data_IF_924380609819
#
_entry.id   IF_924380609819
#
_cell.length_a   1.000
_cell.length_b   1.000
_cell.length_c   1.000
_cell.angle_alpha   90.00
_cell.angle_beta   90.00
_cell.angle_gamma   90.00
#
_symmetry.space_group_name_H-M   'P 1'
#
loop_
_entity.id
_entity.type
_entity.pdbx_description
1 polymer ?
#
# COMPACT_ATOMS: atom_id res chain seq x y z
N UNK A 1 14.98 -6.68 5.59
CA UNK A 1 15.77 -6.88 4.59
C UNK A 1 16.99 -7.85 4.68
N UNK A 2 16.95 -8.53 3.67
CA UNK A 2 17.70 -10.01 4.35
C UNK A 2 19.55 -9.89 3.34
N UNK A 3 20.28 -9.29 4.34
CA UNK A 3 21.33 -9.49 4.01
C UNK A 3 22.08 -10.75 3.76
N UNK A 4 22.16 -11.43 2.13
CA UNK A 4 22.61 -12.57 1.95
C UNK A 4 24.06 -12.65 1.77
N UNK A 5 25.42 -12.95 2.06
CA UNK A 5 26.72 -13.18 1.44
C UNK A 5 26.53 -13.42 0.06
N UNK A 6 25.74 -14.42 -0.43
CA UNK A 6 26.00 -15.01 -1.69
C UNK A 6 24.62 -14.68 -2.18
N UNK A 7 23.64 -14.67 -3.28
CA UNK A 7 22.74 -15.02 -4.20
C UNK A 7 22.32 -16.68 -3.61
N UNK A 8 21.19 -16.80 -3.23
CA UNK A 8 20.41 -17.69 -2.67
C UNK A 8 19.95 -18.71 -3.93
N UNK A 9 20.32 -20.10 -4.04
CA UNK A 9 19.77 -21.18 -4.89
C UNK A 9 18.47 -20.99 -5.42
N UNK A 10 17.81 -20.69 -4.20
CA UNK A 10 16.31 -20.70 -3.98
C UNK A 10 15.55 -19.58 -4.99
N UNK A 11 16.33 -18.11 -4.37
CA UNK A 11 16.33 -17.09 -5.05
C UNK A 11 16.01 -17.39 -7.03
N UNK A 12 17.14 -18.21 -7.18
CA UNK A 12 17.69 -18.24 -8.38
C UNK A 12 16.52 -19.19 -9.09
N UNK A 13 16.43 -20.30 -8.19
CA UNK A 13 15.02 -21.39 -8.81
C UNK A 13 13.88 -20.47 -9.23
N UNK A 14 13.25 -19.53 -8.28
CA UNK A 14 12.33 -18.56 -8.24
C UNK A 14 12.32 -17.71 -9.77
N UNK A 15 13.20 -17.11 -10.24
CA UNK A 15 13.98 -16.32 -10.91
C UNK A 15 13.39 -17.17 -12.22
N UNK A 16 13.95 -17.77 -12.53
CA UNK A 16 13.30 -19.37 -13.67
C UNK A 16 12.20 -19.50 -13.63
N UNK A 17 11.11 -19.88 -12.04
CA UNK A 17 10.28 -19.89 -11.93
C UNK A 17 8.92 -19.15 -13.20
N UNK A 18 9.92 -17.66 -12.70
CA UNK A 18 8.72 -16.81 -13.33
C UNK A 18 9.41 -16.29 -14.65
N UNK A 19 10.09 -17.50 -15.30
CA UNK A 19 10.34 -17.24 -16.84
C UNK A 19 11.83 -15.95 -16.62
N UNK A 20 12.29 -15.74 -15.67
CA UNK A 20 13.51 -14.77 -15.48
C UNK A 20 14.59 -15.54 -16.02
N UNK A 21 15.87 -14.68 -15.98
CA UNK A 21 17.21 -15.78 -16.43
C UNK A 21 18.36 -14.23 -15.39
N UNK A 22 19.02 -15.15 -14.46
CA UNK A 22 20.33 -14.39 -13.85
C UNK A 22 21.50 -15.49 -13.90
N UNK A 23 22.32 -15.01 -14.36
CA UNK A 23 23.41 -15.82 -14.50
C UNK A 23 24.55 -14.50 -13.98
N UNK A 24 26.15 -15.59 -12.84
CA UNK A 24 26.89 -14.36 -12.73
C UNK A 24 27.81 -14.22 -14.32
N UNK A 25 28.50 -13.02 -14.15
CA UNK A 25 29.36 -12.58 -14.22
C UNK A 25 30.90 -12.54 -13.94
N UNK A 26 31.02 -13.02 -12.88
CA UNK A 26 32.11 -12.98 -11.84
C UNK A 26 32.45 -12.39 -10.64
N UNK A 27 33.42 -12.38 -10.03
CA UNK A 27 33.91 -11.49 -9.49
C UNK A 27 32.59 -11.35 -8.00
N UNK A 28 31.63 -11.91 -7.84
CA UNK A 28 30.38 -12.05 -7.28
C UNK A 28 29.08 -11.14 -7.71
N UNK A 29 29.81 -10.60 -8.87
CA UNK A 29 28.41 -9.72 -9.65
C UNK A 29 28.04 -10.87 -10.41
N UNK A 30 26.41 -10.46 -10.57
CA UNK A 30 25.38 -11.11 -11.45
C UNK A 30 24.66 -10.35 -12.23
N UNK A 31 24.16 -10.57 -13.43
CA UNK A 31 23.16 -9.68 -14.12
C UNK A 31 22.24 -10.68 -14.44
N UNK A 32 20.76 -10.55 -14.38
CA UNK A 32 20.36 -11.28 -15.50
C UNK A 32 18.36 -10.23 -15.64
N UNK A 33 17.72 -10.85 -16.06
CA UNK A 33 16.24 -10.05 -16.49
C UNK A 33 15.13 -10.85 -15.66
N UNK A 34 13.86 -10.13 -15.03
CA UNK A 34 13.08 -10.41 -15.04
C UNK A 34 11.91 -9.93 -15.18
N UNK A 35 10.77 -10.21 -16.27
CA UNK A 35 9.78 -9.33 -16.91
C UNK A 35 9.70 -8.19 -17.50
N UNK A 36 10.83 -8.52 -18.32
CA UNK A 36 12.00 -7.22 -18.79
C UNK A 36 12.52 -5.64 -17.85
N UNK A 37 12.58 -6.53 -16.78
CA UNK A 37 13.03 -5.67 -15.82
C UNK A 37 14.88 -6.09 -15.55
N UNK A 38 15.79 -5.27 -15.81
CA UNK A 38 17.16 -5.77 -15.22
C UNK A 38 17.22 -5.87 -13.87
N UNK A 39 17.83 -7.19 -13.62
CA UNK A 39 18.12 -7.68 -12.32
C UNK A 39 19.92 -7.42 -12.13
N UNK A 40 20.35 -7.22 -11.25
CA UNK A 40 22.07 -6.67 -10.74
C UNK A 40 21.82 -7.24 -9.14
N UNK A 41 23.13 -8.45 -9.26
CA UNK A 41 23.09 -8.85 -7.60
C UNK A 41 24.76 -8.65 -7.65
N UNK A 42 24.89 -8.32 -6.30
CA UNK A 42 26.08 -8.08 -5.96
C UNK A 42 26.50 -8.91 -4.49
N UNK A 43 27.33 -9.73 -4.89
CA UNK A 43 27.77 -10.56 -3.48
C UNK A 43 29.02 -10.08 -2.87
N UNK A 44 28.56 -9.54 -1.69
CA UNK A 44 29.80 -8.47 -0.98
C UNK A 44 30.48 -9.32 -0.24
N UNK A 45 30.54 -10.73 -0.26
CA UNK A 45 31.70 -11.55 0.33
C UNK A 45 32.89 -11.44 -0.61
N UNK A 46 32.64 -11.40 -2.11
CA UNK A 46 33.46 -11.53 -3.13
C UNK A 46 33.98 -9.91 -3.83
N UNK A 47 32.60 -9.61 -4.24
CA UNK A 47 32.55 -8.71 -4.79
C UNK A 47 33.55 -7.54 -4.40
N UNK A 48 33.80 -7.20 -2.54
CA UNK A 48 34.34 -6.00 -2.16
C UNK A 48 35.90 -6.01 -2.17
N UNK A 49 36.38 -7.81 -2.71
CA UNK A 49 37.83 -8.03 -2.66
C UNK A 49 38.65 -7.87 -3.95
N UNK A 50 37.48 -7.58 -5.10
CA UNK A 50 37.83 -7.71 -7.02
C UNK A 50 38.85 -6.44 -7.05
N UNK A 51 38.34 -5.14 -6.21
CA UNK A 51 39.04 -4.22 -6.37
C UNK A 51 39.34 -2.88 -5.56
N UNK A 52 40.20 -2.20 -5.46
CA UNK A 52 40.50 -1.14 -3.86
C UNK A 52 38.98 -0.29 -3.83
N UNK A 53 38.14 -0.39 -5.13
CA UNK A 53 37.14 0.82 -5.56
C UNK A 53 36.27 0.21 -4.97
N UNK A 54 35.74 -1.15 -4.74
CA UNK A 54 34.95 -1.67 -4.42
C UNK A 54 34.81 -2.29 -2.46
N UNK A 55 35.77 -2.12 -1.96
CA UNK A 55 36.22 -2.22 -0.32
C UNK A 55 34.93 -1.63 0.74
N UNK A 56 34.27 -0.77 -0.36
CA UNK A 56 33.31 0.46 0.21
C UNK A 56 32.49 -1.36 0.64
N UNK A 57 32.28 -1.90 -0.53
CA UNK A 57 30.89 -2.93 -0.24
C UNK A 57 31.36 -4.42 0.86
N UNK A 58 32.18 -4.08 1.54
CA UNK A 58 31.89 -4.47 3.00
C UNK A 58 31.86 -4.17 4.11
N UNK A 59 31.53 -2.96 3.98
CA UNK A 59 30.37 -2.44 4.84
C UNK A 59 28.91 -3.13 4.92
N UNK A 60 28.89 -2.96 3.75
CA UNK A 60 27.64 -4.25 3.67
C UNK A 60 27.20 -5.73 3.51
N UNK A 61 28.49 -6.32 4.25
CA UNK A 61 28.67 -7.54 4.74
C UNK A 61 28.21 -8.12 5.37
N UNK A 62 27.74 -9.22 5.71
CA UNK A 62 27.59 -10.10 7.21
C UNK A 62 28.69 -9.97 8.32
N UNK A 63 30.13 -10.42 7.63
CA UNK A 63 31.45 -10.34 8.10
C UNK A 63 31.10 -8.89 9.09
N UNK A 64 31.16 -7.60 8.24
CA UNK A 64 31.57 -6.30 8.88
C UNK A 64 29.99 -6.07 9.78
N UNK A 65 29.03 -6.40 9.62
CA UNK A 65 27.96 -6.64 11.13
C UNK A 65 28.62 -7.31 11.95
N UNK A 66 28.90 -8.66 11.39
CA UNK A 66 29.40 -9.63 13.09
C UNK A 66 30.65 -9.32 13.43
N UNK A 67 31.54 -8.67 13.12
CA UNK A 67 33.01 -8.38 13.63
C UNK A 67 33.13 -7.01 13.64
N UNK A 68 32.85 -6.26 14.66
CA UNK A 68 33.46 -4.89 15.70
C UNK A 68 33.91 -3.86 14.45
N UNK A 69 33.21 -3.42 13.53
CA UNK A 69 33.20 -2.75 12.82
C UNK A 69 34.48 -1.78 12.21
N UNK A 70 35.75 -2.94 11.90
CA UNK A 70 36.32 -2.26 11.16
C UNK A 70 36.45 -2.29 9.58
N UNK A 71 36.90 -0.72 9.47
CA UNK A 71 36.36 -0.34 8.19
C UNK A 71 37.85 -0.67 7.28
N UNK A 72 37.53 -1.62 6.17
CA UNK A 72 38.95 -1.72 5.35
C UNK A 72 39.37 -0.73 4.98
N UNK A 73 40.94 -0.41 4.55
CA UNK A 73 41.17 1.05 3.82
C UNK A 73 41.09 0.99 2.57
N UNK A 74 39.79 2.62 2.62
CA UNK A 74 39.39 2.91 1.73
C UNK A 74 40.64 3.48 0.89
N UNK A 75 40.07 3.63 -0.49
CA UNK A 75 40.68 4.70 -1.42
C UNK A 75 40.04 6.08 -0.98
N UNK A 76 40.70 7.19 -2.01
CA UNK A 76 40.26 8.77 -2.06
C UNK A 76 38.71 8.59 -2.78
N UNK A 77 38.45 7.83 -3.23
CA UNK A 77 36.99 8.02 -3.87
C UNK A 77 36.34 7.36 -3.37
N UNK A 78 36.29 6.58 -2.75
CA UNK A 78 35.32 5.61 -1.78
C UNK A 78 35.18 6.27 -0.14
N UNK A 79 36.72 7.16 -0.17
CA UNK A 79 36.43 7.99 1.09
C UNK A 79 35.58 8.58 0.81
N UNK A 80 35.68 9.62 -0.19
CA UNK A 80 34.53 11.14 -0.29
C UNK A 80 33.54 10.69 -0.81
N UNK A 81 32.82 9.26 -1.07
CA UNK A 81 31.53 8.45 -0.68
C UNK A 81 31.13 8.30 0.37
N UNK A 82 31.99 7.85 1.41
CA UNK A 82 31.49 7.24 2.75
C UNK A 82 31.66 9.00 3.77
N UNK A 83 32.60 9.43 3.57
CA UNK A 83 32.12 10.83 3.91
C UNK A 83 30.72 11.48 4.04
N UNK A 84 30.31 11.39 2.40
CA UNK A 84 29.35 12.49 1.81
C UNK A 84 28.13 11.71 2.32
N UNK A 85 28.12 10.09 2.46
CA UNK A 85 27.04 9.21 3.06
C UNK A 85 26.88 9.68 4.51
N UNK A 86 27.89 9.32 5.27
CA UNK A 86 27.73 9.97 6.55
C UNK A 86 27.25 11.62 6.98
N UNK A 87 27.78 12.24 6.37
CA UNK A 87 27.13 13.19 6.12
C UNK A 87 25.57 13.29 6.42
N UNK A 88 25.38 12.88 5.06
CA UNK A 88 23.63 12.57 4.47
C UNK A 88 23.22 12.08 6.00
N UNK A 89 23.33 11.08 6.25
CA UNK A 89 22.89 10.07 7.53
C UNK A 89 22.69 10.63 8.53
N UNK A 90 23.75 11.62 8.66
CA UNK A 90 23.73 12.27 10.39
C UNK A 90 22.81 13.62 10.16
N UNK A 91 22.59 14.18 8.88
CA UNK A 91 21.71 15.31 8.74
C UNK A 91 20.35 14.78 8.62
N UNK A 92 20.40 13.32 8.15
CA UNK A 92 19.12 12.88 8.58
C UNK A 92 18.81 12.10 10.09
N UNK A 93 19.52 11.82 10.35
CA UNK A 93 19.25 11.63 12.23
C UNK A 93 18.73 12.77 13.07
N UNK A 94 19.38 13.56 12.64
CA UNK A 94 19.20 15.19 13.18
C UNK A 94 17.52 15.52 12.50
N UNK A 95 17.51 15.54 11.63
CA UNK A 95 16.34 16.19 10.71
C UNK A 95 14.76 15.44 10.94
N UNK A 96 15.40 14.31 11.77
CA UNK A 96 14.39 12.81 11.17
C UNK A 96 13.33 13.40 11.84
N UNK A 97 13.01 13.79 12.68
CA UNK A 97 11.75 14.06 13.61
C UNK A 97 10.65 14.47 12.31
N UNK A 98 11.35 15.83 11.50
CA UNK A 98 10.52 16.04 11.10
C UNK A 98 9.92 15.72 9.37
N UNK A 99 11.17 15.32 8.64
CA UNK A 99 10.91 14.50 7.69
C UNK A 99 10.39 13.39 7.91
N UNK A 100 10.42 12.55 8.40
CA UNK A 100 10.01 10.83 8.55
C UNK A 100 8.46 11.15 8.63
N UNK A 101 7.54 12.09 9.57
CA UNK A 101 6.14 12.14 9.32
C UNK A 101 6.19 12.98 7.34
N UNK A 102 6.75 13.64 7.43
CA UNK A 102 6.29 14.02 5.65
C UNK A 102 6.27 12.90 5.17
N UNK A 103 7.50 12.37 5.13
CA UNK A 103 7.44 10.92 3.96
C UNK A 103 6.36 10.30 4.28
N UNK A 104 6.10 9.84 5.44
CA UNK A 104 4.82 8.96 5.95
C UNK A 104 3.43 9.90 5.30
N UNK A 105 3.17 10.92 5.42
CA UNK A 105 1.95 11.98 5.38
C UNK A 105 1.91 11.76 3.54
N UNK A 106 3.21 11.89 2.42
CA UNK A 106 3.57 11.66 1.32
C UNK A 106 3.17 10.58 0.82
N UNK A 107 3.32 9.53 1.39
CA UNK A 107 3.10 7.77 1.12
C UNK A 107 1.95 7.81 1.17
N UNK A 108 1.15 8.06 2.55
CA UNK A 108 -0.29 8.44 2.83
C UNK A 108 -1.04 8.98 1.65
N UNK A 109 -0.73 9.96 1.09
CA UNK A 109 -1.57 10.70 0.39
C UNK A 109 -1.23 10.58 -1.26
N UNK A 110 -0.31 9.69 -1.48
CA UNK A 110 -0.01 9.23 -2.68
C UNK A 110 -1.23 7.73 -3.00
N UNK A 111 -0.99 7.21 -2.18
CA UNK A 111 -1.39 5.98 -1.75
C UNK A 111 -3.13 6.27 -1.65
N UNK A 112 -3.66 6.98 -1.49
CA UNK A 112 -4.80 7.77 -1.15
C UNK A 112 -5.38 8.08 -2.86
N UNK A 113 -4.52 8.79 -3.01
CA UNK A 113 -4.88 9.12 -4.16
C UNK A 113 -4.70 8.31 -5.55
N UNK A 114 -3.94 7.23 -4.88
CA UNK A 114 -4.19 6.00 -6.47
C UNK A 114 -5.08 5.29 -5.98
N UNK A 115 -5.67 5.30 -4.82
CA UNK A 115 -6.64 4.56 -4.65
C UNK A 115 -8.28 4.95 -4.57
N UNK A 116 -8.04 6.57 -4.86
CA UNK A 116 -9.26 7.32 -4.92
C UNK A 116 -9.44 7.37 -6.84
N UNK A 117 -8.36 7.35 -7.57
CA UNK A 117 -8.32 7.34 -8.93
C UNK A 117 -8.62 5.65 -9.38
N UNK A 118 -8.52 4.74 -9.06
CA UNK A 118 -9.00 3.53 -9.22
C UNK A 118 -10.61 3.50 -8.74
N UNK A 119 -10.76 3.99 -7.85
CA UNK A 119 -12.48 3.74 -6.89
C UNK A 119 -13.44 4.50 -7.88
N UNK A 120 -12.55 5.80 -9.00
CA UNK A 120 -13.22 6.34 -10.00
C UNK A 120 -13.50 5.74 -11.00
N UNK A 121 -12.76 4.60 -10.84
CA UNK A 121 -12.92 3.93 -12.12
C UNK A 121 -14.26 2.79 -12.29
N UNK A 122 -14.45 2.13 -10.85
CA UNK A 122 -15.42 0.80 -10.57
C UNK A 122 -17.09 1.87 -10.65
N UNK A 123 -17.93 1.34 -11.55
CA UNK A 123 -19.50 1.28 -11.77
C UNK A 123 -19.60 1.28 -10.32
N UNK A 124 -20.88 2.48 -9.50
CA UNK A 124 -21.42 2.26 -7.98
C UNK A 124 -22.43 0.65 -7.90
N UNK A 125 -22.61 0.21 -8.46
CA UNK A 125 -23.71 -0.94 -9.07
C UNK A 125 -22.28 -2.07 -8.67
N UNK A 126 -20.85 -1.77 -8.84
CA UNK A 126 -20.36 -2.84 -8.44
C UNK A 126 -19.71 -2.74 -7.32
N UNK A 127 -19.74 -1.46 -6.62
CA UNK A 127 -19.56 -1.10 -5.28
C UNK A 127 -20.16 -1.72 -4.32
N UNK A 128 -21.47 -1.36 -4.73
CA UNK A 128 -22.75 -1.88 -4.02
C UNK A 128 -23.01 -3.20 -3.91
N UNK A 129 -22.13 -3.89 -4.78
CA UNK A 129 -23.17 -5.37 -4.93
C UNK A 129 -22.06 -6.32 -4.11
N UNK A 130 -21.03 -5.52 -3.17
CA UNK A 130 -20.55 -6.36 -1.99
C UNK A 130 -21.01 -5.79 -0.58
N UNK A 131 -21.90 -5.31 -0.58
CA UNK A 131 -22.85 -4.54 0.57
C UNK A 131 -24.06 -5.60 0.64
N UNK A 132 -24.98 -5.99 1.51
CA UNK A 132 -26.17 -6.11 1.78
C UNK A 132 -27.03 -5.10 2.13
N UNK A 133 -28.51 -5.47 1.30
CA UNK A 133 -28.98 -3.87 1.64
C UNK A 133 -29.29 -2.99 2.59
N UNK A 134 -29.33 -4.03 3.70
CA UNK A 134 -29.10 -2.73 4.86
C UNK A 134 -28.01 -2.35 5.30
N UNK A 135 -26.36 -3.08 4.81
CA UNK A 135 -25.98 -2.08 5.05
C UNK A 135 -25.48 -0.60 3.62
N UNK A 136 -25.85 -0.90 2.97
CA UNK A 136 -25.79 0.13 1.84
C UNK A 136 -27.28 1.55 2.65
N UNK A 137 -28.01 0.88 3.36
CA UNK A 137 -28.83 2.34 3.89
C UNK A 137 -27.99 2.47 5.49
N UNK A 138 -27.19 2.12 5.74
CA UNK A 138 -25.98 2.58 6.76
C UNK A 138 -25.82 3.86 6.78
N UNK A 139 -26.10 4.70 7.61
CA UNK A 139 -25.65 6.34 8.10
C UNK A 139 -26.76 7.14 7.02
N UNK A 140 -27.53 6.69 6.63
CA UNK A 140 -28.96 7.28 5.60
C UNK A 140 -29.91 7.69 6.55
N UNK A 141 -30.30 8.79 6.83
CA UNK A 141 -31.75 9.10 7.64
C UNK A 141 -32.54 8.26 6.99
N UNK A 142 -33.81 7.89 7.65
CA UNK A 142 -35.19 7.87 7.33
C UNK A 142 -35.66 8.54 6.06
N UNK A 143 -35.82 9.84 5.82
CA UNK A 143 -35.99 10.55 4.91
C UNK A 143 -35.38 10.36 3.87
N UNK A 144 -33.60 10.20 3.91
CA UNK A 144 -33.01 10.09 2.90
C UNK A 144 -33.24 8.61 1.90
N UNK A 145 -33.46 7.63 2.64
CA UNK A 145 -33.84 6.18 2.14
C UNK A 145 -35.26 6.69 1.28
N UNK A 146 -35.83 7.52 1.72
CA UNK A 146 -37.11 7.45 0.65
C UNK A 146 -37.13 8.37 -0.69
N UNK A 147 -35.81 9.01 -0.25
CA UNK A 147 -35.37 10.25 -1.75
C UNK A 147 -35.52 8.97 -2.89
N UNK A 148 -36.47 9.74 -4.45
CA UNK A 148 -36.28 9.19 -5.32
C UNK A 148 -37.78 7.96 -5.52
N UNK A 149 -38.18 7.61 -3.95
CA UNK A 149 -39.39 6.86 -4.12
C UNK A 149 -40.80 7.76 -4.33
N UNK A 150 -41.68 7.37 -5.23
CA UNK A 150 -42.87 7.73 -5.22
C UNK A 150 -43.62 7.34 -3.65
N UNK A 151 -44.60 8.55 -2.99
CA UNK A 151 -45.86 8.01 -1.93
C UNK A 151 -46.20 6.47 -2.40
N UNK A 152 -46.61 6.17 -3.12
CA UNK A 152 -47.20 4.62 -3.35
C UNK A 152 -46.19 3.63 -3.01
N UNK A 153 -44.97 3.47 -3.80
CA UNK A 153 -43.24 3.27 -3.10
C UNK A 153 -42.75 3.22 -2.13
N UNK A 154 -43.47 3.96 -0.89
CA UNK A 154 -42.76 4.68 0.02
C UNK A 154 -43.75 3.26 1.00
N UNK A 155 -44.79 3.01 0.75
CA UNK A 155 -45.94 2.44 1.76
C UNK A 155 -46.01 0.91 0.78
N UNK A 156 -45.21 0.66 -0.34
CA UNK A 156 -45.10 -1.19 -0.42
C UNK A 156 -44.54 -2.03 0.79
N UNK A 157 -45.33 -3.12 0.58
CA UNK A 157 -44.81 -3.89 1.59
C UNK A 157 -45.33 -3.92 3.24
N UNK A 158 -46.26 -2.72 3.21
CA UNK A 158 -47.22 -2.35 4.52
C UNK A 158 -48.35 -2.98 4.16
N UNK A 159 -48.92 -3.25 5.38
CA UNK A 159 -50.30 -3.49 5.72
C UNK A 159 -51.29 -2.21 6.06
N UNK A 160 -52.46 -2.73 5.21
CA UNK A 160 -53.60 -1.10 5.29
C UNK A 160 -53.24 -1.02 6.87
N UNK A 161 -53.36 -1.92 8.20
CA UNK A 161 -53.46 -1.82 9.68
C UNK A 161 -52.13 -1.08 10.18
N UNK A 162 -50.91 -1.21 9.35
CA UNK A 162 -49.91 -0.88 9.45
C UNK A 162 -49.87 0.55 9.57
N UNK A 163 -50.08 1.17 8.14
CA UNK A 163 -50.42 2.32 7.55
C UNK A 163 -51.08 2.95 8.40
N UNK A 164 -52.23 3.05 8.58
CA UNK A 164 -53.46 3.26 9.55
C UNK A 164 -52.62 4.12 11.30
N UNK A 165 -51.92 2.77 11.66
CA UNK A 165 -51.18 2.68 12.62
C UNK A 165 -50.07 3.88 12.61
N UNK A 166 -49.78 4.19 11.80
CA UNK A 166 -48.68 5.58 11.75
C UNK A 166 -49.20 7.16 11.36
N UNK A 167 -50.49 6.58 10.94
CA UNK A 167 -51.44 8.38 10.80
C UNK A 167 -52.05 8.74 12.32
N UNK A 168 -51.44 9.60 12.76
CA UNK A 168 -51.93 10.59 14.13
C UNK A 168 -53.44 10.36 14.31
N UNK A 169 -53.99 10.25 15.72
CA UNK A 169 -55.56 10.00 15.74
C UNK A 169 -56.19 11.05 15.24
N UNK A 170 -56.01 12.22 15.34
CA UNK A 170 -56.43 13.33 14.77
C UNK A 170 -57.27 13.55 12.95
N UNK A 171 -56.30 12.93 12.91
CA UNK A 171 -56.03 12.73 11.34
C UNK A 171 -56.97 11.13 11.10
N UNK A 172 -57.06 10.57 11.77
CA UNK A 172 -58.06 9.39 11.20
C UNK A 172 -59.39 9.18 11.46
N UNK A 173 -59.86 10.42 12.52
CA UNK A 173 -61.00 10.92 12.80
C UNK A 173 -61.57 11.73 11.60
N UNK A 174 -60.68 12.60 10.65
CA UNK A 174 -60.91 13.51 9.95
C UNK A 174 -61.41 12.41 8.86
N UNK A 175 -60.83 11.29 8.75
CA UNK A 175 -60.74 10.24 7.52
C UNK A 175 -62.13 9.58 7.31
N UNK A 176 -62.26 9.01 8.19
CA UNK A 176 -63.71 8.35 9.16
C UNK A 176 -64.29 9.47 8.58
N UNK A 177 -64.65 10.65 8.90
CA UNK A 177 -65.99 11.21 8.84
C UNK A 177 -65.72 11.89 6.92
N UNK A 178 -64.87 11.71 6.53
CA UNK A 178 -64.86 11.78 5.09
C UNK A 178 -65.28 10.84 4.35
N UNK A 179 -65.51 9.64 4.88
CA UNK A 179 -65.68 8.24 4.12
C UNK A 179 -66.91 7.56 4.55
N UNK A 180 -67.68 8.19 6.06
CA UNK A 180 -68.68 8.22 6.51
C UNK A 180 -69.88 9.10 5.51
N UNK A 181 -69.20 9.79 4.23
CA UNK A 181 -70.03 10.79 3.52
C UNK A 181 -70.36 10.50 2.07
#
# INVERSE_FOLDING_TARGET
MVIADRIPSGFIRQIERHRGSVAPLGGGLWRGELNGLLLHGVETREACWQSPTERMLYTFSRDYLKGAGQILPLDPEETRVYNALYQQVEQFRRQRGTMAMKDYELARQSYQEVLDQMLAQVPPEQVLSRYTPGQRLDGLTPGQRLDGLTPGQRLDGLTPEEILRAIPPEMRELLAKKLDR
#
